data_IF_705465742930
#
_entry.id   IF_705465742930
#
_cell.length_a   1.000
_cell.length_b   1.000
_cell.length_c   1.000
_cell.angle_alpha   90.00
_cell.angle_beta   90.00
_cell.angle_gamma   90.00
#
_symmetry.space_group_name_H-M   'P 1'
#
loop_
_entity.id
_entity.type
_entity.pdbx_description
1 polymer ?
#
# COMPACT_ATOMS: atom_id res chain seq x y z
N UNK A 1 -9.54 -16.44 -14.28
CA UNK A 1 -9.97 -15.17 -13.55
C UNK A 1 -11.15 -15.09 -13.17
N UNK A 2 -11.12 -15.19 -11.84
CA UNK A 2 -12.51 -15.32 -11.42
C UNK A 2 -12.66 -13.83 -10.89
N UNK A 3 -13.83 -12.92 -11.87
CA UNK A 3 -14.19 -12.27 -11.59
C UNK A 3 -15.10 -11.56 -10.70
N UNK A 4 -15.35 -12.45 -9.59
CA UNK A 4 -16.30 -12.29 -8.72
C UNK A 4 -15.01 -12.19 -7.28
N UNK A 5 -15.06 -11.38 -6.79
CA UNK A 5 -14.48 -11.55 -5.24
C UNK A 5 -14.57 -12.92 -4.25
N UNK A 6 -13.69 -13.19 -3.68
CA UNK A 6 -13.74 -14.09 -2.74
C UNK A 6 -14.33 -13.46 -1.49
N UNK A 7 -14.99 -14.29 0.06
CA UNK A 7 -15.19 -13.45 0.94
C UNK A 7 -14.18 -12.78 1.65
N UNK A 8 -13.24 -13.65 1.81
CA UNK A 8 -11.94 -12.61 2.38
C UNK A 8 -11.35 -11.68 1.81
N UNK A 9 -12.01 -11.12 0.47
CA UNK A 9 -11.39 -10.19 -0.65
C UNK A 9 -12.48 -8.75 -0.78
N UNK A 10 -13.64 -9.91 -0.37
CA UNK A 10 -15.34 -8.91 0.06
C UNK A 10 -15.13 -8.32 1.35
N UNK A 11 -13.91 -9.05 2.67
CA UNK A 11 -14.23 -8.62 3.49
C UNK A 11 -12.79 -7.44 4.11
N UNK A 12 -11.66 -7.48 2.99
CA UNK A 12 -11.01 -6.67 3.23
C UNK A 12 -11.43 -5.40 2.42
N UNK A 13 -11.98 -5.06 1.39
CA UNK A 13 -12.91 -4.14 0.83
C UNK A 13 -13.08 -3.61 1.61
N UNK A 14 -14.38 -3.93 2.34
CA UNK A 14 -15.18 -3.09 3.29
C UNK A 14 -14.63 -2.81 4.74
N UNK A 15 -13.48 -3.71 5.30
CA UNK A 15 -12.47 -3.27 6.18
C UNK A 15 -11.60 -2.04 6.16
N UNK A 16 -11.17 -2.05 4.41
CA UNK A 16 -10.69 -0.49 4.27
C UNK A 16 -11.57 0.33 3.40
N UNK A 17 -12.52 0.50 3.44
CA UNK A 17 -13.07 1.21 2.89
C UNK A 17 -13.81 2.00 4.14
N UNK A 18 -14.55 1.19 5.40
CA UNK A 18 -14.40 1.47 6.35
C UNK A 18 -13.83 2.67 7.12
N UNK A 19 -12.81 1.59 7.35
CA UNK A 19 -11.19 2.89 7.97
C UNK A 19 -11.49 4.30 7.15
N UNK A 20 -11.24 3.78 6.08
CA UNK A 20 -10.77 5.35 5.02
C UNK A 20 -12.43 6.49 5.45
N UNK A 21 -13.56 5.83 5.63
CA UNK A 21 -14.45 6.87 5.77
C UNK A 21 -14.32 7.54 6.82
N UNK A 22 -13.74 6.78 7.66
CA UNK A 22 -13.79 7.67 9.45
C UNK A 22 -12.18 8.44 9.81
N UNK A 23 -11.56 7.75 9.08
CA UNK A 23 -10.05 8.42 9.05
C UNK A 23 -9.46 9.26 8.43
N UNK A 24 -9.85 8.90 7.27
CA UNK A 24 -9.25 9.77 5.86
C UNK A 24 -10.88 10.36 5.11
N UNK A 25 -11.47 11.17 5.37
CA UNK A 25 -12.80 11.51 4.29
C UNK A 25 -12.51 12.32 3.23
N UNK A 26 -12.93 12.47 2.16
CA UNK A 26 -12.43 12.96 1.35
C UNK A 26 -12.12 14.68 1.39
N UNK A 27 -13.40 15.17 2.37
CA UNK A 27 -12.75 16.81 2.68
C UNK A 27 -11.12 17.60 3.46
N UNK A 28 -10.89 15.78 3.85
CA UNK A 28 -9.36 16.01 4.60
C UNK A 28 -8.29 15.56 3.58
N UNK A 29 -8.93 14.99 2.81
CA UNK A 29 -7.83 14.57 1.82
C UNK A 29 -7.40 15.18 0.89
N UNK A 30 -7.78 17.02 0.74
CA UNK A 30 -7.20 17.92 0.50
C UNK A 30 -6.07 18.85 1.17
N UNK A 31 -5.65 18.11 2.63
CA UNK A 31 -4.88 19.20 3.34
C UNK A 31 -3.58 18.32 3.33
N UNK A 32 -3.78 16.78 2.72
CA UNK A 32 -2.39 15.94 2.51
C UNK A 32 -2.14 15.29 3.73
N UNK A 33 -0.80 14.47 3.31
CA UNK A 33 -0.33 13.56 4.06
C UNK A 33 -0.14 13.49 5.64
N UNK A 34 -1.26 12.87 6.22
CA UNK A 34 -1.22 12.56 7.60
C UNK A 34 -0.72 11.29 8.36
N UNK A 35 0.48 11.59 8.61
CA UNK A 35 1.13 10.56 9.74
C UNK A 35 0.77 9.72 10.69
N UNK A 36 -0.82 10.34 11.54
CA UNK A 36 -1.51 9.94 12.62
C UNK A 36 -2.42 8.81 11.94
N UNK A 37 -2.58 9.39 10.60
CA UNK A 37 -4.01 8.70 9.74
C UNK A 37 -3.44 7.48 9.22
N UNK A 38 -2.19 7.88 8.56
CA UNK A 38 -0.98 6.69 8.03
C UNK A 38 -0.87 4.99 9.12
N UNK A 39 -0.61 5.79 10.56
CA UNK A 39 0.20 5.19 11.41
C UNK A 39 -1.21 4.31 12.65
N UNK A 40 -2.00 4.50 12.12
CA UNK A 40 -3.59 3.79 12.33
C UNK A 40 -3.98 2.77 11.64
N UNK A 41 -3.87 3.32 10.31
CA UNK A 41 -3.92 2.55 8.66
C UNK A 41 -3.12 1.35 9.04
N UNK A 42 -1.97 1.49 9.51
CA UNK A 42 -1.39 0.33 9.60
C UNK A 42 -1.18 -0.43 11.11
N UNK A 43 -1.40 -0.16 11.99
CA UNK A 43 -2.02 -0.40 13.50
C UNK A 43 -3.32 -0.91 13.52
N UNK A 44 -4.45 -0.82 12.36
CA UNK A 44 -5.41 -1.31 12.70
C UNK A 44 -5.73 -1.92 11.27
N UNK A 45 -5.06 -2.31 10.70
CA UNK A 45 -5.42 -3.26 9.57
C UNK A 45 -4.07 -3.86 8.39
N UNK A 46 -2.82 -3.59 9.08
CA UNK A 46 -1.62 -3.98 8.92
C UNK A 46 -1.42 -3.35 7.11
N UNK A 47 -2.10 -2.64 6.74
CA UNK A 47 -2.25 -2.62 5.43
C UNK A 47 -0.78 -2.44 4.44
N UNK A 48 0.27 -1.57 5.05
CA UNK A 48 1.79 -1.69 4.07
C UNK A 48 2.13 -2.60 4.24
N UNK A 49 1.84 -4.15 4.94
CA UNK A 49 2.05 -5.17 5.29
C UNK A 49 1.33 -6.46 4.40
N UNK A 50 0.59 -6.15 3.95
CA UNK A 50 -0.40 -6.61 2.95
C UNK A 50 0.50 -7.60 2.32
N UNK A 51 1.37 -7.19 1.50
CA UNK A 51 1.77 -7.97 0.92
C UNK A 51 3.17 -8.28 1.26
N UNK A 52 4.11 -8.44 2.11
CA UNK A 52 4.98 -8.46 2.60
C UNK A 52 5.21 -10.27 3.03
N UNK A 53 6.09 -10.87 3.23
CA UNK A 53 5.60 -11.89 3.78
C UNK A 53 5.45 -12.15 4.64
N UNK A 54 4.81 -13.52 5.26
CA UNK A 54 4.64 -14.23 6.49
C UNK A 54 6.33 -13.57 7.22
N UNK A 55 7.33 -14.29 6.94
CA UNK A 55 8.56 -14.68 7.57
C UNK A 55 8.78 -13.23 7.56
N UNK A 56 8.81 -12.15 7.30
CA UNK A 56 8.80 -10.27 7.30
C UNK A 56 7.55 -10.18 8.25
N UNK A 57 7.03 -10.71 9.17
CA UNK A 57 5.52 -10.43 9.81
C UNK A 57 4.96 -9.53 9.37
N UNK A 58 4.55 -10.11 7.70
CA UNK A 58 3.92 -9.62 6.46
C UNK A 58 2.47 -10.52 6.99
N UNK A 59 1.10 -9.84 5.99
CA UNK A 59 0.32 -10.39 5.96
C UNK A 59 0.16 -11.65 4.54
N UNK A 60 1.04 -11.73 3.09
CA UNK A 60 1.31 -12.67 2.66
C UNK A 60 0.44 -12.49 1.67
N UNK A 61 -0.61 -11.64 1.04
CA UNK A 61 -1.32 -11.40 0.54
C UNK A 61 -0.91 -11.70 -0.88
N UNK A 62 -1.74 -11.47 -1.96
CA UNK A 62 -1.53 -11.86 -3.35
C UNK A 62 -1.85 -10.61 -3.82
N UNK A 63 -1.39 -10.46 -5.22
CA UNK A 63 -1.53 -9.45 -5.84
C UNK A 63 -3.49 -9.03 -5.97
N UNK A 64 -4.06 -9.85 -6.22
CA UNK A 64 -5.67 -9.37 -5.95
C UNK A 64 -6.23 -8.76 -4.94
N UNK A 65 -5.63 -9.21 -3.54
CA UNK A 65 -5.58 -8.64 -2.28
C UNK A 65 -5.36 -7.33 -2.26
N UNK A 66 -4.28 -7.16 -2.94
CA UNK A 66 -3.04 -5.28 -3.45
C UNK A 66 -4.50 -4.88 -3.90
N UNK A 67 -5.08 -5.28 -4.75
CA UNK A 67 -5.74 -4.18 -6.15
C UNK A 67 -7.08 -3.90 -5.17
N UNK A 68 -7.27 -4.95 -4.32
CA UNK A 68 -8.68 -4.32 -3.32
C UNK A 68 -8.70 -3.04 -3.01
N UNK A 69 -7.27 -3.29 -2.14
CA UNK A 69 -6.72 -2.38 -1.31
C UNK A 69 -6.17 -0.52 -2.05
N UNK A 70 -5.57 -0.83 -3.05
CA UNK A 70 -5.78 -0.10 -4.00
C UNK A 70 -6.65 0.88 -4.79
N UNK A 71 -7.46 -0.22 -5.18
CA UNK A 71 -8.99 0.52 -5.60
C UNK A 71 -9.87 1.60 -4.30
N UNK A 72 -10.12 1.19 -2.62
CA UNK A 72 -10.30 1.41 -1.99
C UNK A 72 -9.93 2.59 -1.57
N UNK A 73 -8.08 2.66 -1.51
CA UNK A 73 -7.03 3.85 -1.25
C UNK A 73 -7.51 4.77 -2.04
N UNK A 74 -7.59 4.10 -3.45
CA UNK A 74 -7.71 4.83 -4.71
C UNK A 74 -8.94 6.30 -4.57
N UNK A 75 -10.36 5.30 -4.18
CA UNK A 75 -11.38 5.54 -4.74
C UNK A 75 -11.70 6.77 -3.17
N UNK A 76 -10.53 6.72 -1.84
CA UNK A 76 -10.98 7.85 -0.69
C UNK A 76 -9.74 8.68 -1.33
N UNK A 77 -8.98 8.67 -2.25
CA UNK A 77 -7.84 9.89 -2.56
C UNK A 77 -6.95 9.56 -1.35
N UNK A 78 -6.75 8.76 -0.52
CA UNK A 78 -6.27 8.35 0.36
C UNK A 78 -4.82 9.95 0.23
N UNK A 79 -4.26 10.56 0.77
CA UNK A 79 -2.88 11.21 1.00
C UNK A 79 -1.98 10.24 1.74
N UNK A 80 -0.98 9.96 0.80
CA UNK A 80 0.00 9.63 1.57
C UNK A 80 1.01 8.29 0.45
N UNK A 81 1.75 7.78 1.03
CA UNK A 81 2.72 6.76 0.79
C UNK A 81 2.40 5.10 0.29
N UNK A 82 0.84 4.84 0.32
CA UNK A 82 0.69 3.44 0.23
C UNK A 82 0.88 3.03 -1.22
N UNK A 83 0.57 3.84 -2.66
CA UNK A 83 1.00 3.20 -3.48
C UNK A 83 2.33 2.70 -3.91
N UNK A 84 3.13 4.30 -3.53
CA UNK A 84 4.56 3.84 -3.85
C UNK A 84 5.22 2.65 -2.83
N UNK A 85 4.87 2.92 -1.88
CA UNK A 85 5.29 1.85 -0.72
C UNK A 85 5.18 0.46 -1.40
N UNK A 86 3.60 0.02 -1.61
CA UNK A 86 3.07 -0.80 -1.90
C UNK A 86 3.99 -1.78 -3.55
N UNK A 87 4.49 -0.29 -4.20
CA UNK A 87 5.34 -0.48 -5.63
C UNK A 87 6.51 -1.34 -5.40
N UNK A 88 6.99 -0.28 -4.26
CA UNK A 88 8.38 -0.39 -3.65
C UNK A 88 8.44 -1.86 -3.32
N UNK A 89 7.32 -2.38 -2.30
CA UNK A 89 7.36 -3.83 -1.87
C UNK A 89 7.23 -4.66 -2.82
N UNK A 90 6.88 -4.67 -3.82
CA UNK A 90 6.99 -5.51 -4.75
C UNK A 90 8.31 -6.20 -5.62
N UNK A 91 9.01 -5.08 -5.47
CA UNK A 91 10.57 -5.13 -5.83
C UNK A 91 11.04 -5.68 -4.83
N UNK A 92 11.16 -5.36 -3.94
CA UNK A 92 11.61 -5.66 -2.37
C UNK A 92 11.48 -7.16 -1.99
N UNK A 93 10.33 -7.59 -2.19
CA UNK A 93 9.89 -9.21 -1.96
C UNK A 93 10.90 -9.98 -2.76
N UNK A 94 11.35 -9.38 -3.95
CA UNK A 94 12.35 -10.45 -4.94
C UNK A 94 13.83 -10.07 -4.40
N UNK A 95 14.23 -9.56 -3.67
CA UNK A 95 15.91 -9.01 -3.19
C UNK A 95 16.07 -9.36 -1.49
N UNK A 96 14.63 -9.39 -1.13
CA UNK A 96 14.16 -10.36 0.12
C UNK A 96 15.43 -9.38 1.14
N UNK A 97 15.48 -8.22 1.18
CA UNK A 97 15.68 -7.26 2.26
C UNK A 97 14.90 -7.20 3.35
N UNK A 98 15.34 -8.19 4.48
CA UNK A 98 15.24 -8.14 6.24
C UNK A 98 14.36 -6.89 6.55
N UNK A 99 15.45 -6.02 6.91
CA UNK A 99 15.00 -4.94 7.20
C UNK A 99 14.06 -4.11 6.81
N UNK A 100 13.99 -4.16 5.53
CA UNK A 100 13.06 -3.00 4.81
C UNK A 100 11.84 -3.55 4.87
N UNK A 101 12.04 -5.02 4.61
CA UNK A 101 10.49 -5.81 4.61
C UNK A 101 9.58 -5.60 6.03
N UNK A 102 10.38 -5.93 7.17
CA UNK A 102 10.09 -5.89 8.06
C UNK A 102 9.60 -4.31 8.83
N UNK A 103 10.28 -3.38 8.65
CA UNK A 103 10.36 -2.63 8.74
C UNK A 103 9.06 -1.76 7.71
N UNK A 104 8.33 -2.59 6.26
CA UNK A 104 7.63 -2.03 5.66
C UNK A 104 6.43 -2.41 6.64
N UNK A 105 6.00 -3.94 6.89
CA UNK A 105 5.43 -4.98 7.71
C UNK A 105 4.96 -3.77 8.80
N UNK A 106 5.62 -3.33 9.56
CA UNK A 106 5.85 -3.00 10.56
C UNK A 106 4.88 -1.05 10.89
N UNK A 107 4.81 -0.77 9.04
CA UNK A 107 4.77 0.76 9.24
C UNK A 107 5.42 1.52 9.19
N UNK A 108 7.24 1.50 9.73
CA UNK A 108 7.64 2.53 10.19
C UNK A 108 8.48 3.20 8.93
N UNK A 109 8.68 1.96 7.74
CA UNK A 109 9.42 1.99 6.61
C UNK A 109 8.54 2.81 5.64
N UNK A 110 8.47 4.50 5.29
CA UNK A 110 7.86 4.55 3.59
C UNK A 110 8.78 3.98 2.35
N UNK A 111 8.28 3.60 1.36
CA UNK A 111 9.42 3.28 0.59
C UNK A 111 8.99 3.69 -0.98
N UNK A 112 9.51 3.99 -2.04
CA UNK A 112 9.29 4.53 -3.45
C UNK A 112 10.42 3.90 -4.18
N UNK A 113 10.02 3.42 -5.42
CA UNK A 113 11.18 3.09 -6.71
C UNK A 113 11.61 4.22 -6.75
N UNK A 114 12.85 4.72 -6.95
CA UNK A 114 13.58 5.71 -7.76
C UNK A 114 14.42 5.43 -8.83
N UNK A 115 13.99 6.23 -9.89
CA UNK A 115 14.72 6.05 -11.21
C UNK A 115 13.77 6.77 -12.07
N UNK A 116 14.47 6.55 -13.21
CA UNK A 116 13.84 6.92 -14.34
C UNK A 116 12.50 6.57 -14.82
N UNK A 117 11.45 7.35 -14.92
CA UNK A 117 10.47 6.50 -15.30
C UNK A 117 10.03 6.54 -16.89
N UNK A 118 10.83 7.00 -17.82
CA UNK A 118 11.57 7.12 -18.94
C UNK A 118 13.21 6.93 -19.04
N UNK A 119 13.41 6.91 -19.90
CA UNK A 119 14.57 6.69 -20.39
C UNK A 119 14.67 8.56 -20.50
N UNK A 120 16.25 8.79 -20.24
CA UNK A 120 16.32 10.25 -20.40
C UNK A 120 16.30 10.47 -21.39
N UNK A 121 15.65 12.08 -21.97
CA UNK A 121 15.44 12.16 -23.70
C UNK A 121 16.88 11.80 -24.18
N UNK A 122 16.89 11.17 -25.96
CA UNK A 122 17.95 11.61 -26.30
C UNK A 122 18.97 12.96 -25.99
N UNK A 123 20.47 12.35 -26.48
CA UNK A 123 21.01 13.65 -25.96
C UNK A 123 21.13 14.67 -27.24
N UNK A 124 21.48 15.70 -26.84
CA UNK A 124 21.41 17.00 -28.34
C UNK A 124 22.70 15.96 -29.58
N UNK A 125 21.97 16.26 -30.67
CA UNK A 125 22.92 15.54 -31.78
C UNK A 125 24.38 16.00 -31.75
#
# INVERSE_FOLDING_TARGET
>A
MKLVLSEEQRQLREAVRAFLRAASPLPKAREGFDPQVYARLNGELGLSGLIVPEEFAGAGAGMTELAVALEETGAALLPGPFLTTAFATVALTRVRDKDLLTGIAEGRVLAALGGPLTDPPPGPP
#
